data_IF_293354701289
#
_entry.id   IF_293354701289
#
_cell.length_a   1.000
_cell.length_b   1.000
_cell.length_c   1.000
_cell.angle_alpha   90.00
_cell.angle_beta   90.00
_cell.angle_gamma   90.00
#
_symmetry.space_group_name_H-M   'P 1'
#
loop_
_entity.id
_entity.type
_entity.pdbx_description
1 polymer ?
#
# COMPACT_ATOMS: atom_id res chain seq x y z
N UNK A 1 14.14 75.67 37.87
CA UNK A 1 12.97 74.74 38.34
C UNK A 1 11.90 73.93 37.51
N UNK A 2 12.07 72.98 37.99
CA UNK A 2 12.46 71.45 37.13
C UNK A 2 10.44 71.25 36.29
N UNK A 3 10.89 71.06 35.14
CA UNK A 3 9.74 70.02 34.65
C UNK A 3 10.43 69.31 32.91
N UNK A 4 9.98 68.11 33.49
CA UNK A 4 10.21 67.24 32.57
C UNK A 4 9.45 66.90 31.20
N UNK A 5 10.30 66.39 30.11
CA UNK A 5 9.18 66.44 29.01
C UNK A 5 9.55 65.07 27.91
N UNK A 6 8.88 63.39 28.02
CA UNK A 6 9.59 62.62 27.26
C UNK A 6 9.90 62.50 25.95
N UNK A 7 11.24 61.26 26.09
CA UNK A 7 11.77 61.07 24.95
C UNK A 7 10.91 59.51 24.60
N UNK A 8 10.04 59.98 23.15
CA UNK A 8 9.32 58.78 23.10
C UNK A 8 10.70 57.35 22.05
N UNK A 9 10.53 56.52 22.34
CA UNK A 9 11.60 55.27 21.95
C UNK A 9 11.41 55.00 20.02
N UNK A 10 12.53 54.31 19.54
CA UNK A 10 12.23 54.40 18.28
C UNK A 10 11.48 53.40 17.86
N UNK A 11 10.78 53.46 17.06
CA UNK A 11 10.16 52.32 16.00
C UNK A 11 11.32 51.26 15.75
N UNK A 12 11.10 50.17 16.19
CA UNK A 12 11.68 49.32 15.75
C UNK A 12 10.96 48.40 14.72
N UNK A 13 11.78 49.18 13.39
CA UNK A 13 10.77 48.11 12.40
C UNK A 13 10.94 46.81 12.55
N UNK A 14 9.62 46.08 12.02
CA UNK A 14 9.60 44.20 12.09
C UNK A 14 9.37 44.25 10.56
N UNK A 15 10.84 43.71 10.38
CA UNK A 15 10.80 42.55 9.25
C UNK A 15 9.40 42.25 8.73
N UNK A 16 9.10 41.97 7.67
CA UNK A 16 7.93 40.62 7.29
C UNK A 16 7.89 39.81 7.75
N UNK A 17 7.46 38.82 8.54
CA UNK A 17 7.25 37.78 8.73
C UNK A 17 7.80 37.09 7.35
N UNK A 18 8.32 36.08 7.11
CA UNK A 18 8.14 35.10 6.03
C UNK A 18 6.97 34.48 6.65
N UNK A 19 6.28 33.98 5.13
CA UNK A 19 5.13 33.13 4.66
C UNK A 19 5.53 32.15 5.37
N UNK A 20 4.50 31.24 6.51
CA UNK A 20 4.69 30.35 7.00
C UNK A 20 4.81 29.16 6.11
N UNK A 21 5.57 28.35 6.32
CA UNK A 21 6.05 27.71 5.16
C UNK A 21 4.45 26.32 5.24
N UNK A 22 4.33 26.08 4.34
CA UNK A 22 3.08 24.87 4.17
C UNK A 22 3.30 23.92 4.56
N UNK A 23 2.53 23.04 5.57
CA UNK A 23 2.97 21.84 6.33
C UNK A 23 3.23 20.66 5.24
N UNK A 24 4.49 19.91 5.59
CA UNK A 24 4.68 18.74 4.70
C UNK A 24 5.19 17.98 5.17
N UNK A 25 5.42 16.84 5.10
CA UNK A 25 5.85 15.56 5.38
C UNK A 25 6.73 15.02 3.74
N UNK A 26 7.83 14.72 3.82
CA UNK A 26 8.27 14.22 2.35
C UNK A 26 9.49 12.94 3.34
N UNK A 27 8.82 11.78 2.84
CA UNK A 27 9.53 10.71 3.13
C UNK A 27 10.28 10.12 1.53
N UNK A 28 11.87 9.45 2.30
CA UNK A 28 12.35 8.83 1.30
C UNK A 28 13.10 7.64 1.79
N UNK A 29 12.93 6.44 0.70
CA UNK A 29 13.25 4.68 1.49
C UNK A 29 14.84 4.59 -0.08
N UNK A 30 15.88 4.57 0.99
CA UNK A 30 16.81 4.49 0.41
C UNK A 30 18.12 3.38 0.75
N UNK A 31 18.69 3.05 -0.06
CA UNK A 31 20.02 2.54 0.59
C UNK A 31 20.22 1.16 1.52
N UNK A 32 19.07 0.24 0.12
CA UNK A 32 19.27 -1.69 0.42
C UNK A 32 20.30 -1.79 1.13
N UNK A 33 20.54 -2.57 2.46
CA UNK A 33 21.48 -3.79 3.22
C UNK A 33 20.94 -4.71 3.43
N UNK A 34 21.94 -5.25 2.82
CA UNK A 34 21.34 -7.13 3.51
C UNK A 34 22.18 -7.12 4.85
N UNK A 35 21.26 -7.10 5.71
CA UNK A 35 22.03 -7.57 7.40
C UNK A 35 21.31 -9.33 7.96
N UNK A 36 22.28 -9.34 8.82
CA UNK A 36 22.30 -10.49 9.88
C UNK A 36 23.19 -12.32 8.44
N UNK A 37 22.81 -12.97 9.11
CA UNK A 37 23.66 -14.52 8.48
C UNK A 37 22.58 -15.47 8.30
N UNK A 38 22.89 -16.23 7.09
CA UNK A 38 22.52 -17.52 6.98
C UNK A 38 20.41 -17.33 6.72
N UNK A 39 19.97 -18.03 7.64
CA UNK A 39 18.24 -18.10 7.34
C UNK A 39 17.61 -16.79 7.26
N UNK A 40 18.31 -15.86 8.81
CA UNK A 40 17.88 -14.85 9.38
C UNK A 40 17.92 -13.48 8.92
N UNK A 41 18.93 -13.72 7.70
CA UNK A 41 19.28 -12.84 6.45
C UNK A 41 18.05 -11.62 6.24
N UNK A 42 18.00 -10.34 6.59
CA UNK A 42 16.66 -9.57 5.20
C UNK A 42 17.89 -8.09 4.87
N UNK A 43 16.95 -7.95 4.01
CA UNK A 43 16.69 -6.64 3.62
C UNK A 43 16.51 -5.75 4.46
N UNK A 44 16.99 -4.67 5.08
CA UNK A 44 16.89 -3.09 5.27
C UNK A 44 17.12 -2.12 4.79
N UNK A 45 16.10 -1.18 4.43
CA UNK A 45 16.36 0.32 4.03
C UNK A 45 16.32 1.18 5.15
N UNK A 46 17.40 2.25 4.45
CA UNK A 46 17.13 3.66 5.53
C UNK A 46 16.05 4.68 4.86
N UNK A 47 15.39 4.74 5.70
CA UNK A 47 14.08 5.60 5.92
C UNK A 47 14.45 7.00 6.39
N UNK A 48 14.10 8.08 5.55
CA UNK A 48 14.53 10.00 5.73
C UNK A 48 13.12 10.19 5.65
N UNK A 49 12.90 10.95 6.75
CA UNK A 49 11.52 11.80 6.96
C UNK A 49 11.75 13.02 7.26
N UNK A 50 11.54 14.36 6.45
CA UNK A 50 11.65 15.55 6.52
C UNK A 50 10.02 16.23 6.63
N UNK A 51 10.40 17.24 7.44
CA UNK A 51 9.03 17.90 7.65
C UNK A 51 8.90 18.84 8.78
N UNK A 52 8.00 20.13 8.70
CA UNK A 52 8.08 20.89 9.49
C UNK A 52 6.85 20.70 10.58
N UNK A 53 6.42 19.39 10.91
CA UNK A 53 5.26 18.63 11.59
C UNK A 53 5.84 19.12 12.72
N UNK A 54 5.24 20.06 13.97
CA UNK A 54 6.18 19.80 15.38
C UNK A 54 5.82 18.41 16.27
N UNK A 55 4.62 17.71 15.99
CA UNK A 55 4.92 16.25 16.42
C UNK A 55 6.13 14.91 16.18
N UNK A 56 6.75 15.87 15.06
CA UNK A 56 8.34 14.91 14.76
C UNK A 56 9.63 15.34 15.60
N UNK A 57 10.27 14.73 15.92
CA UNK A 57 11.78 14.93 16.31
C UNK A 57 12.64 15.63 15.82
N UNK A 58 12.64 17.00 15.38
CA UNK A 58 13.36 17.76 14.69
C UNK A 58 12.79 17.98 12.84
N UNK A 59 13.21 18.60 12.42
CA UNK A 59 13.41 18.88 10.73
C UNK A 59 13.64 17.84 9.85
N UNK A 60 14.07 17.01 10.35
CA UNK A 60 14.73 15.53 9.83
C UNK A 60 15.39 14.27 10.42
N UNK A 61 14.58 13.38 10.12
CA UNK A 61 14.84 12.44 11.04
C UNK A 61 14.83 10.92 9.99
N UNK A 62 16.67 9.89 10.49
CA UNK A 62 16.94 8.72 9.51
C UNK A 62 16.47 7.85 10.33
N UNK A 63 16.07 6.32 10.10
CA UNK A 63 15.71 5.37 10.62
C UNK A 63 16.25 3.81 9.73
N UNK A 64 16.53 2.49 10.96
CA UNK A 64 16.14 2.00 9.48
C UNK A 64 15.12 1.03 9.50
N UNK A 65 14.41 0.73 8.72
CA UNK A 65 13.46 -0.31 8.55
C UNK A 65 13.64 -1.12 7.50
N UNK A 66 13.27 -3.07 7.75
CA UNK A 66 13.24 -3.49 7.01
C UNK A 66 11.63 -4.09 6.02
N UNK A 67 11.77 -5.18 5.20
CA UNK A 67 10.23 -4.99 4.99
C UNK A 67 8.55 -5.19 5.35
N UNK A 68 9.40 -6.36 6.91
CA UNK A 68 8.22 -6.42 7.68
C UNK A 68 7.91 -5.12 8.38
N UNK A 69 8.37 -4.37 8.89
CA UNK A 69 8.26 -3.00 9.26
C UNK A 69 7.35 -2.13 8.26
N UNK A 70 7.22 -1.95 7.36
CA UNK A 70 6.02 -1.55 6.57
C UNK A 70 5.10 -2.48 6.61
N UNK A 71 4.91 -3.89 6.56
CA UNK A 71 4.09 -4.86 7.03
C UNK A 71 3.11 -4.47 7.92
N UNK A 72 3.83 -3.88 9.29
CA UNK A 72 3.44 -3.86 10.91
C UNK A 72 2.67 -2.63 10.51
N UNK A 73 3.43 -1.55 9.68
CA UNK A 73 2.65 -0.02 9.41
C UNK A 73 1.16 -0.02 8.55
N UNK A 74 1.27 -1.13 7.51
CA UNK A 74 0.30 -1.04 6.74
C UNK A 74 -0.81 -1.95 7.45
N UNK A 75 -0.38 -2.36 8.47
CA UNK A 75 -1.93 -3.65 8.99
C UNK A 75 -2.15 -2.34 10.05
N UNK A 76 -1.28 -2.32 10.66
CA UNK A 76 -1.94 -1.00 11.71
C UNK A 76 -2.77 0.38 11.54
N UNK A 77 -2.36 1.01 9.88
CA UNK A 77 -3.33 1.75 9.15
C UNK A 77 -4.77 0.88 8.82
N UNK A 78 -4.88 -0.12 8.50
CA UNK A 78 -5.92 -1.29 7.87
C UNK A 78 -6.67 -1.27 8.87
N UNK A 79 -6.10 -1.56 9.91
CA UNK A 79 -7.14 -2.04 11.20
C UNK A 79 -7.82 -0.41 11.96
N UNK A 80 -6.93 0.57 12.17
CA UNK A 80 -7.38 2.15 12.94
C UNK A 80 -8.25 3.09 11.77
N UNK A 81 -7.63 2.76 10.85
CA UNK A 81 -8.64 3.71 9.53
C UNK A 81 -9.90 2.62 8.35
N UNK A 82 -10.54 2.23 9.32
CA UNK A 82 -12.00 1.70 8.42
C UNK A 82 -12.53 2.34 7.85
N UNK A 83 -12.54 1.95 6.47
CA UNK A 83 -13.66 2.76 5.42
C UNK A 83 -12.46 3.90 4.36
N UNK A 84 -10.90 3.76 5.11
CA UNK A 84 -9.73 4.30 4.32
C UNK A 84 -9.61 3.52 3.20
N UNK A 85 -8.85 3.38 2.22
CA UNK A 85 -8.57 2.01 1.39
C UNK A 85 -6.83 2.88 1.74
N UNK A 86 -6.11 1.48 2.32
CA UNK A 86 -4.33 1.94 2.73
C UNK A 86 -3.63 1.11 0.92
N UNK A 87 -2.69 2.04 0.91
CA UNK A 87 -1.93 2.08 0.08
C UNK A 87 -1.36 0.76 -0.17
N UNK A 88 -1.56 -0.50 -1.28
CA UNK A 88 -1.01 -1.77 -1.59
C UNK A 88 0.81 -1.85 -1.03
N UNK A 89 1.39 -2.81 -0.48
CA UNK A 89 2.63 -3.20 0.05
C UNK A 89 3.07 -3.74 -1.85
N UNK A 90 4.20 -3.37 -1.86
CA UNK A 90 5.04 -4.54 -2.72
C UNK A 90 5.35 -6.27 -2.10
N UNK A 91 5.26 -7.58 -3.35
CA UNK A 91 5.29 -8.67 -2.72
C UNK A 91 5.90 -9.04 -2.05
N UNK A 92 5.26 -9.68 -0.92
CA UNK A 92 6.44 -10.81 0.26
C UNK A 92 7.51 -11.12 -0.24
N UNK A 93 7.29 -12.23 -1.21
CA UNK A 93 8.22 -13.03 -2.15
C UNK A 93 8.26 -13.44 -3.27
N UNK A 94 9.81 -13.34 -3.88
CA UNK A 94 9.68 -13.72 -5.43
C UNK A 94 10.75 -15.35 -4.77
N UNK A 95 10.45 -16.11 -5.59
CA UNK A 95 11.18 -17.39 -5.26
C UNK A 95 12.56 -17.27 -4.26
N UNK A 96 12.68 -17.99 -2.82
CA UNK A 96 13.85 -17.61 -2.24
C UNK A 96 15.34 -17.14 -2.87
N UNK A 97 15.46 -17.97 -3.33
CA UNK A 97 16.68 -17.55 -4.73
C UNK A 97 16.74 -16.15 -5.39
N UNK A 98 15.73 -15.40 -5.62
CA UNK A 98 15.49 -13.76 -5.88
C UNK A 98 15.89 -12.96 -4.96
N UNK A 99 15.29 -13.19 -3.77
CA UNK A 99 14.68 -12.58 -2.75
C UNK A 99 15.50 -11.39 -2.16
N UNK A 100 16.96 -11.49 -2.89
CA UNK A 100 18.16 -11.18 -2.65
C UNK A 100 18.86 -10.51 -3.95
N UNK A 101 18.40 -10.39 -5.72
CA UNK A 101 19.00 -9.90 -6.44
C UNK A 101 18.40 -8.82 -6.21
N UNK A 102 19.28 -7.78 -7.09
CA UNK A 102 20.04 -6.23 -7.00
C UNK A 102 18.39 -5.81 -7.74
N UNK A 103 18.12 -6.70 -8.66
CA UNK A 103 16.84 -6.20 -9.63
C UNK A 103 15.49 -6.50 -8.39
N UNK A 104 15.23 -7.55 -7.62
CA UNK A 104 14.29 -7.44 -6.86
C UNK A 104 14.08 -6.50 -5.75
N UNK A 105 15.25 -6.04 -5.00
CA UNK A 105 16.13 -5.62 -4.06
C UNK A 105 15.55 -3.85 -4.46
N UNK A 106 15.73 -3.32 -5.63
CA UNK A 106 15.54 -2.15 -6.16
C UNK A 106 13.82 -1.51 -6.45
N UNK A 107 13.83 -2.91 -7.17
CA UNK A 107 11.83 -2.83 -7.58
C UNK A 107 11.59 -2.63 -5.80
N UNK A 108 11.57 -3.69 -4.84
CA UNK A 108 10.86 -3.76 -3.48
C UNK A 108 11.43 -2.01 -3.14
N UNK A 109 12.27 -1.27 -3.54
CA UNK A 109 12.54 -0.22 -2.44
C UNK A 109 11.77 0.81 -3.14
N UNK A 110 11.78 0.76 -4.49
CA UNK A 110 10.90 2.13 -5.20
C UNK A 110 9.36 2.21 -4.64
N UNK A 111 8.72 0.66 -4.47
CA UNK A 111 7.35 0.46 -4.63
C UNK A 111 7.13 0.74 -2.98
N UNK A 112 8.19 0.42 -2.22
CA UNK A 112 8.32 0.93 -0.21
C UNK A 112 8.60 2.62 -0.33
N UNK A 113 8.98 3.05 -1.64
CA UNK A 113 9.08 4.61 -1.29
C UNK A 113 7.59 5.20 -1.40
N UNK A 114 7.03 4.76 -2.74
CA UNK A 114 5.81 5.07 -3.35
C UNK A 114 4.66 4.74 -2.18
N UNK A 115 4.78 3.91 -1.67
CA UNK A 115 3.53 2.89 -0.47
C UNK A 115 3.57 4.25 0.31
N UNK A 116 4.72 4.36 1.55
CA UNK A 116 5.16 5.72 2.31
C UNK A 116 5.02 7.17 2.29
N UNK A 117 5.30 7.36 0.61
CA UNK A 117 5.01 8.73 0.49
C UNK A 117 3.39 8.95 0.59
N UNK A 118 2.61 7.26 -0.63
CA UNK A 118 1.47 7.66 -0.36
C UNK A 118 0.52 8.09 0.36
N UNK A 119 0.68 7.15 2.06
CA UNK A 119 0.53 7.25 3.04
C UNK A 119 1.00 8.99 3.95
N UNK A 120 2.14 9.36 3.29
CA UNK A 120 2.43 10.97 4.06
C UNK A 120 1.85 12.07 3.34
N UNK A 121 0.69 11.84 2.02
CA UNK A 121 0.31 12.57 1.40
C UNK A 121 -1.25 12.21 1.46
N UNK A 122 -1.54 11.68 2.27
CA UNK A 122 -3.37 11.58 2.76
C UNK A 122 -3.34 12.58 4.14
N UNK A 123 -4.78 12.75 3.78
CA UNK A 123 -4.50 13.99 4.62
C UNK A 123 -5.02 13.42 6.51
N UNK A 124 -6.08 12.10 6.36
CA UNK A 124 -5.57 11.27 7.43
C UNK A 124 -4.80 10.41 8.06
N UNK A 125 -4.32 9.79 6.96
CA UNK A 125 -3.06 8.67 7.13
C UNK A 125 -1.92 9.40 7.70
N UNK A 126 -1.59 10.32 7.22
CA UNK A 126 -0.38 11.22 7.05
C UNK A 126 -0.53 11.82 9.30
N UNK A 127 -1.57 11.98 9.64
CA UNK A 127 -1.75 12.49 10.92
C UNK A 127 -1.33 10.77 12.22
N UNK A 128 -1.61 9.68 11.43
CA UNK A 128 -1.49 8.54 12.35
C UNK A 128 -0.38 8.60 13.14
N UNK A 129 -0.38 7.99 14.45
CA UNK A 129 0.13 7.91 15.30
C UNK A 129 0.89 6.56 15.43
N UNK A 130 0.96 5.94 14.17
CA UNK A 130 1.68 4.44 13.86
C UNK A 130 3.02 5.07 12.75
N UNK A 131 2.16 6.00 11.73
CA UNK A 131 2.96 6.45 10.84
C UNK A 131 3.95 7.11 11.71
N UNK A 132 3.96 7.83 12.48
CA UNK A 132 4.80 8.66 13.12
C UNK A 132 6.12 8.26 14.05
N UNK A 133 5.30 6.95 14.74
CA UNK A 133 6.24 5.89 15.27
C UNK A 133 6.98 4.61 14.45
N UNK A 134 6.87 4.58 13.25
CA UNK A 134 6.87 4.57 11.99
C UNK A 134 8.31 5.23 11.57
N UNK A 135 8.39 6.29 11.64
CA UNK A 135 9.57 7.03 10.90
C UNK A 135 10.51 7.79 12.19
N UNK A 136 9.77 7.51 13.30
CA UNK A 136 10.53 7.85 14.45
C UNK A 136 11.45 7.04 15.26
N UNK A 137 11.10 5.64 15.44
CA UNK A 137 11.73 4.79 16.62
C UNK A 137 12.72 4.39 16.46
N UNK A 138 13.50 4.31 17.19
CA UNK A 138 14.75 3.17 17.11
C UNK A 138 14.52 1.61 16.34
N UNK A 139 15.34 0.92 16.20
CA UNK A 139 15.02 -0.58 15.46
C UNK A 139 14.90 -1.52 16.85
N UNK A 140 15.07 -1.01 18.21
CA UNK A 140 14.79 -1.69 19.51
C UNK A 140 13.61 -1.65 19.54
N UNK A 141 12.94 -0.35 19.32
CA UNK A 141 11.73 -0.27 19.71
C UNK A 141 10.58 -0.74 18.93
N UNK A 142 11.26 -1.04 17.37
CA UNK A 142 10.12 -1.21 16.53
C UNK A 142 10.28 -2.79 16.39
N UNK A 143 11.38 -3.37 16.83
CA UNK A 143 11.23 -4.52 16.91
C UNK A 143 10.39 -5.34 17.99
N UNK A 144 10.20 -4.31 18.95
CA UNK A 144 9.45 -4.97 20.08
C UNK A 144 7.94 -5.00 19.56
N UNK A 145 7.36 -3.88 18.73
CA UNK A 145 6.26 -3.68 18.21
C UNK A 145 6.08 -4.69 17.21
N UNK A 146 6.84 -5.02 16.51
CA UNK A 146 6.59 -5.86 15.65
C UNK A 146 6.68 -7.76 16.06
N UNK A 147 7.41 -7.79 16.70
CA UNK A 147 7.23 -9.16 17.67
C UNK A 147 6.19 -9.18 18.35
N UNK A 148 5.27 -8.42 19.21
CA UNK A 148 4.30 -8.47 19.69
C UNK A 148 3.01 -8.42 19.27
N UNK A 149 3.04 -7.90 17.65
CA UNK A 149 2.12 -8.36 16.54
C UNK A 149 2.27 -9.82 16.19
N UNK A 150 3.22 -9.89 16.13
CA UNK A 150 3.43 -11.45 15.68
C UNK A 150 3.03 -12.47 16.80
N UNK A 151 2.80 -12.22 17.95
CA UNK A 151 2.28 -12.63 19.28
C UNK A 151 1.23 -12.92 19.06
N UNK A 152 0.49 -11.45 18.99
CA UNK A 152 -1.20 -11.90 18.93
C UNK A 152 -2.19 -12.04 17.24
N UNK A 153 -1.23 -11.93 16.33
CA UNK A 153 -2.48 -11.77 15.01
C UNK A 153 -1.34 -13.08 14.17
N UNK A 154 -1.72 -14.21 14.55
CA UNK A 154 -1.53 -14.95 12.95
C UNK A 154 -2.40 -14.74 12.20
N UNK A 155 -1.71 -14.01 10.85
CA UNK A 155 -1.43 -14.04 9.48
C UNK A 155 -1.82 -12.95 8.82
N UNK A 156 -1.06 -12.41 7.60
CA UNK A 156 -1.53 -11.96 6.25
C UNK A 156 -2.28 -13.13 5.51
N UNK A 157 -3.14 -14.01 5.85
CA UNK A 157 -3.82 -15.03 5.62
C UNK A 157 -5.36 -14.45 5.23
N UNK A 158 -5.53 -13.33 6.06
CA UNK A 158 -6.90 -12.36 6.11
C UNK A 158 -7.42 -11.76 4.58
N UNK A 159 -6.32 -11.80 4.49
CA UNK A 159 -6.84 -10.75 2.85
C UNK A 159 -6.85 -12.10 1.71
N UNK A 160 -5.78 -13.00 1.70
CA UNK A 160 -6.63 -13.61 0.68
C UNK A 160 -7.82 -14.46 0.54
N UNK A 161 -7.61 -15.01 2.60
CA UNK A 161 -8.77 -15.74 3.03
C UNK A 161 -10.63 -14.80 2.21
N UNK A 162 -10.32 -13.38 2.84
CA UNK A 162 -11.54 -12.42 2.69
C UNK A 162 -11.71 -12.56 0.76
N UNK A 163 -10.57 -12.38 0.03
CA UNK A 163 -10.98 -12.45 -1.62
C UNK A 163 -11.28 -13.97 -1.72
N UNK A 164 -11.10 -14.75 -1.10
CA UNK A 164 -11.71 -15.98 -1.44
C UNK A 164 -13.17 -16.10 -0.84
N UNK A 165 -13.22 -15.22 -0.04
CA UNK A 165 -14.50 -15.40 0.40
C UNK A 165 -15.81 -14.65 0.09
N UNK A 166 -15.44 -13.69 -0.37
CA UNK A 166 -16.17 -12.48 -1.43
C UNK A 166 -16.18 -13.42 -2.55
N UNK A 167 -15.13 -14.39 -3.29
CA UNK A 167 -15.43 -15.22 -4.28
C UNK A 167 -16.64 -16.15 -4.64
N UNK A 168 -16.41 -16.63 -3.01
CA UNK A 168 -17.43 -17.83 -2.75
C UNK A 168 -19.07 -17.46 -2.04
N UNK A 169 -19.11 -16.35 -1.96
CA UNK A 169 -20.51 -15.79 -1.71
C UNK A 169 -21.12 -15.56 -2.35
N UNK A 170 -20.41 -15.10 -3.93
CA UNK A 170 -21.46 -15.13 -5.08
C UNK A 170 -21.91 -16.37 -5.68
N UNK A 171 -21.67 -17.36 -5.22
CA UNK A 171 -22.54 -18.66 -5.00
C UNK A 171 -23.69 -18.84 -4.13
N UNK A 172 -23.70 -18.70 -2.81
CA UNK A 172 -24.62 -18.76 -2.11
C UNK A 172 -26.07 -17.56 -2.18
N UNK A 173 -26.04 -17.19 -3.05
CA UNK A 173 -27.28 -16.76 -4.00
C UNK A 173 -27.98 -17.49 -4.59
N UNK A 174 -27.61 -18.55 -4.70
CA UNK A 174 -28.41 -20.20 -5.26
C UNK A 174 -29.47 -21.00 -4.53
N UNK A 175 -28.97 -20.43 -3.11
CA UNK A 175 -29.79 -20.97 -2.02
C UNK A 175 -30.68 -20.14 -1.22
N UNK A 176 -31.69 -19.35 -1.63
CA UNK A 176 -33.21 -18.93 -1.36
C UNK A 176 -32.78 -18.01 -0.04
N UNK A 177 -31.89 -17.90 0.80
CA UNK A 177 -32.14 -16.58 1.86
C UNK A 177 -32.00 -15.60 0.61
N UNK A 178 -32.58 -14.98 1.58
CA UNK A 178 -32.97 -13.29 1.67
C UNK A 178 -31.55 -12.74 1.09
N UNK A 179 -32.18 -11.88 -0.10
CA UNK A 179 -30.71 -11.41 -0.51
C UNK A 179 -30.24 -10.46 0.69
N UNK A 180 -28.74 -10.30 0.39
CA UNK A 180 -27.99 -9.53 1.69
C UNK A 180 -28.73 -8.35 1.46
N UNK A 181 -28.97 -7.39 2.65
CA UNK A 181 -29.31 -6.08 2.22
C UNK A 181 -27.83 -5.09 1.76
N UNK A 182 -28.18 -4.95 0.75
CA UNK A 182 -27.25 -4.47 -0.80
C UNK A 182 -27.62 -2.76 -0.34
N UNK A 183 -26.23 -2.11 -0.15
CA UNK A 183 -26.20 -0.43 -0.62
C UNK A 183 -26.84 -0.05 -2.39
N UNK A 184 -28.15 0.28 -2.13
CA UNK A 184 -28.45 0.18 -3.83
C UNK A 184 -28.33 1.84 -4.06
N UNK A 185 -27.26 2.40 -3.47
CA UNK A 185 -27.13 4.17 -3.69
C UNK A 185 -26.29 4.36 -4.93
N UNK A 186 -27.20 4.91 -6.17
CA UNK A 186 -27.68 4.85 -7.41
C UNK A 186 -25.62 5.26 -7.53
N UNK A 187 -25.10 6.55 -6.98
CA UNK A 187 -23.31 6.56 -7.32
C UNK A 187 -22.74 5.57 -6.64
N UNK A 188 -23.13 5.04 -5.70
CA UNK A 188 -21.75 4.40 -5.27
C UNK A 188 -21.98 2.77 -5.81
N UNK A 189 -23.21 2.75 -6.96
CA UNK A 189 -23.32 1.44 -7.81
C UNK A 189 -22.08 1.68 -8.91
N UNK A 190 -22.70 2.95 -8.96
CA UNK A 190 -21.57 3.35 -10.45
C UNK A 190 -20.01 3.32 -10.28
N UNK A 191 -19.93 3.99 -9.38
CA UNK A 191 -18.26 4.03 -8.47
C UNK A 191 -17.67 2.38 -8.55
N UNK A 192 -18.64 1.77 -7.81
CA UNK A 192 -18.07 0.04 -7.58
C UNK A 192 -18.38 -0.45 -8.92
N UNK A 193 -19.36 -0.26 -10.32
CA UNK A 193 -19.28 -0.82 -11.34
C UNK A 193 -17.68 -0.44 -12.20
N UNK A 194 -17.05 1.00 -11.97
CA UNK A 194 -15.87 1.47 -12.47
C UNK A 194 -14.60 1.03 -11.68
N UNK A 195 -14.93 0.13 -10.69
CA UNK A 195 -13.76 -0.09 -9.89
C UNK A 195 -13.43 -1.55 -10.58
N UNK A 196 -14.58 -2.47 -10.40
CA UNK A 196 -14.76 -3.53 -11.12
C UNK A 196 -14.17 -3.83 -12.99
N UNK A 197 -14.60 -2.83 -13.04
CA UNK A 197 -14.17 -2.55 -14.98
C UNK A 197 -12.48 -2.18 -14.89
N UNK A 198 -12.13 -1.24 -14.04
CA UNK A 198 -10.64 -0.48 -14.16
C UNK A 198 -10.00 -2.09 -13.55
N UNK A 199 -10.28 -2.75 -12.96
CA UNK A 199 -9.07 -4.15 -12.13
C UNK A 199 -9.29 -4.73 -13.41
N UNK A 200 -10.26 -5.20 -14.38
CA UNK A 200 -10.06 -5.96 -15.57
C UNK A 200 -9.23 -5.44 -17.00
N UNK A 201 -9.57 -4.19 -16.61
CA UNK A 201 -8.70 -3.44 -17.81
C UNK A 201 -6.76 -3.27 -17.43
N UNK A 202 -6.74 -2.65 -16.03
CA UNK A 202 -5.48 -2.79 -15.65
C UNK A 202 -4.62 -4.44 -15.48
N UNK A 203 -5.34 -5.05 -15.24
CA UNK A 203 -4.81 -6.56 -15.02
C UNK A 203 -4.85 -7.26 -16.49
N UNK A 204 -5.25 -6.79 -17.21
CA UNK A 204 -5.34 -7.36 -19.04
C UNK A 204 -3.82 -6.61 -19.75
N UNK A 205 -3.64 -5.18 -18.94
CA UNK A 205 -2.99 -3.83 -19.80
C UNK A 205 -1.40 -5.00 -18.80
N UNK A 206 -1.32 -5.12 -17.41
CA UNK A 206 -0.33 -5.82 -16.76
C UNK A 206 0.24 -7.20 -17.50
N UNK A 207 -0.57 -8.04 -17.51
CA UNK A 207 -0.14 -9.24 -18.24
C UNK A 207 0.51 -9.09 -19.65
N UNK A 208 -0.05 -8.15 -20.45
CA UNK A 208 0.74 -7.55 -21.61
C UNK A 208 2.07 -6.93 -21.72
N UNK A 209 1.74 -6.16 -20.39
CA UNK A 209 3.21 -5.95 -20.25
C UNK A 209 4.38 -6.54 -19.40
N UNK A 210 3.79 -7.70 -18.73
CA UNK A 210 4.41 -8.71 -18.24
C UNK A 210 5.08 -9.51 -19.75
N UNK A 211 4.20 -10.12 -20.70
CA UNK A 211 4.32 -10.39 -22.10
C UNK A 211 5.69 -9.65 -22.92
N UNK A 212 5.90 -8.38 -22.85
CA UNK A 212 6.52 -7.65 -23.30
C UNK A 212 7.57 -7.39 -23.05
N UNK A 213 8.05 -7.27 -21.47
CA UNK A 213 9.47 -7.43 -20.81
C UNK A 213 9.87 -8.68 -20.86
N UNK A 214 8.89 -10.24 -20.73
CA UNK A 214 9.43 -11.40 -21.31
C UNK A 214 9.64 -11.54 -22.43
N UNK A 215 9.28 -11.41 -23.07
CA UNK A 215 9.72 -11.27 -24.69
C UNK A 215 10.78 -10.58 -25.41
N UNK A 216 11.26 -9.56 -24.34
CA UNK A 216 12.60 -8.69 -24.47
C UNK A 216 13.42 -9.24 -24.04
N UNK A 217 13.62 -9.84 -23.00
CA UNK A 217 14.38 -10.89 -22.05
C UNK A 217 15.04 -12.11 -22.89
N UNK A 218 14.01 -12.66 -23.64
CA UNK A 218 13.70 -13.97 -23.75
C UNK A 218 14.89 -13.42 -25.45
N UNK A 219 14.46 -12.78 -26.11
CA UNK A 219 14.97 -12.41 -27.46
C UNK A 219 16.18 -11.85 -27.27
N UNK A 220 16.50 -10.65 -26.07
CA UNK A 220 18.03 -10.46 -25.85
C UNK A 220 19.24 -12.16 -25.95
N UNK A 221 18.65 -13.29 -24.58
CA UNK A 221 19.20 -14.12 -24.49
C UNK A 221 19.33 -14.92 -25.22
N UNK A 222 18.63 -15.19 -26.42
CA UNK A 222 18.58 -15.88 -28.27
C UNK A 222 20.12 -15.12 -29.19
N UNK A 223 19.51 -13.91 -29.26
CA UNK A 223 20.80 -13.08 -29.43
C UNK A 223 22.36 -13.30 -28.68
N UNK A 224 22.41 -13.19 -27.56
CA UNK A 224 23.63 -13.54 -26.94
C UNK A 224 24.04 -14.80 -27.05
N UNK A 225 23.25 -15.94 -26.72
CA UNK A 225 23.54 -17.45 -27.17
C UNK A 225 24.27 -17.54 -29.07
N UNK A 226 23.02 -16.85 -29.35
CA UNK A 226 23.74 -17.10 -31.29
C UNK A 226 24.75 -16.04 -31.20
N UNK A 227 25.15 -15.03 -30.87
CA UNK A 227 26.32 -14.30 -30.54
C UNK A 227 27.52 -15.11 -30.07
N UNK A 228 27.65 -15.92 -29.40
CA UNK A 228 28.14 -16.80 -28.77
C UNK A 228 28.38 -17.79 -29.60
N UNK A 229 27.56 -18.34 -30.39
CA UNK A 229 27.39 -19.66 -31.34
C UNK A 229 28.30 -19.24 -32.62
N UNK A 230 27.94 -17.87 -32.78
CA UNK A 230 28.77 -17.71 -34.44
C UNK A 230 30.10 -17.18 -33.70
N UNK A 231 30.57 -16.63 -32.86
CA UNK A 231 32.01 -16.52 -32.43
C UNK A 231 32.58 -17.67 -32.67
N UNK A 232 32.10 -18.76 -31.62
CA UNK A 232 32.54 -20.18 -31.74
C UNK A 232 33.02 -20.69 -33.05
N UNK A 233 32.06 -20.49 -34.10
CA UNK A 233 32.18 -21.06 -35.18
C UNK A 233 33.28 -19.84 -36.61
N UNK A 234 33.76 -18.95 -36.41
CA UNK A 234 34.50 -18.06 -36.77
C UNK A 234 36.03 -18.11 -36.22
N UNK A 235 36.27 -18.62 -34.63
CA UNK A 235 37.24 -19.17 -34.53
C UNK A 235 37.62 -20.98 -34.90
N UNK A 236 36.75 -21.18 -35.98
CA UNK A 236 37.14 -22.49 -36.58
C UNK A 236 36.89 -22.14 -37.86
N UNK A 237 36.69 -21.10 -38.64
CA UNK A 237 37.22 -20.54 -39.90
C UNK A 237 38.18 -19.85 -39.84
N UNK A 238 39.41 -20.36 -41.14
CA UNK A 238 40.61 -19.29 -41.42
C UNK A 238 40.10 -18.21 -42.39
N UNK A 239 40.95 -17.26 -42.57
CA UNK A 239 40.36 -15.83 -43.31
C UNK A 239 39.45 -15.08 -43.30
N UNK A 240 39.19 -14.11 -44.72
CA UNK A 240 37.97 -13.37 -44.21
C UNK A 240 36.85 -13.67 -43.16
N UNK A 241 36.54 -14.98 -43.63
CA UNK A 241 34.85 -15.70 -42.96
C UNK A 241 34.79 -15.67 -41.80
N UNK A 242 36.14 -16.07 -41.06
CA UNK A 242 36.38 -16.08 -39.63
C UNK A 242 36.09 -14.90 -38.95
N UNK A 243 37.06 -13.83 -39.39
CA UNK A 243 36.51 -12.79 -39.55
C UNK A 243 35.18 -11.75 -39.48
N UNK A 244 34.46 -11.75 -40.53
CA UNK A 244 33.12 -11.79 -40.42
C UNK A 244 32.03 -12.30 -39.37
N UNK A 245 32.45 -13.53 -39.36
CA UNK A 245 31.41 -14.39 -38.40
C UNK A 245 31.88 -13.83 -36.69
N UNK A 246 33.33 -13.29 -36.66
CA UNK A 246 33.78 -12.96 -34.86
C UNK A 246 33.12 -11.61 -34.98
N UNK A 247 32.88 -10.85 -36.00
CA UNK A 247 32.10 -9.19 -36.06
C UNK A 247 30.54 -9.52 -35.93
N UNK A 248 29.99 -10.22 -36.50
CA UNK A 248 28.52 -10.94 -36.73
C UNK A 248 28.07 -11.23 -35.17
N UNK A 249 29.01 -12.45 -34.49
CA UNK A 249 28.90 -12.14 -32.87
C UNK A 249 28.86 -11.39 -32.77
N UNK A 250 29.69 -10.05 -32.21
CA UNK A 250 29.91 -9.25 -31.71
C UNK A 250 29.19 -8.02 -31.78
N UNK A 251 28.08 -8.03 -32.85
CA UNK A 251 27.03 -7.45 -33.17
C UNK A 251 26.02 -8.00 -32.44
N UNK A 252 25.55 -9.57 -32.67
CA UNK A 252 24.27 -9.98 -32.22
C UNK A 252 24.29 -9.81 -30.50
N UNK A 253 26.06 -9.73 -29.55
CA UNK A 253 25.84 -9.84 -28.08
C UNK A 253 25.69 -8.30 -27.76
N UNK A 254 26.06 -6.94 -29.07
CA UNK A 254 25.94 -5.79 -28.71
C UNK A 254 24.69 -5.47 -28.33
N UNK A 255 23.89 -5.95 -29.72
CA UNK A 255 21.98 -6.16 -29.34
C UNK A 255 21.49 -6.91 -28.73
N UNK A 256 21.77 -8.11 -27.98
CA UNK A 256 21.62 -8.35 -27.02
C UNK A 256 21.59 -8.11 -25.86
N UNK A 257 22.35 -6.92 -25.50
CA UNK A 257 22.88 -6.22 -24.28
C UNK A 257 21.71 -5.06 -24.15
N UNK A 258 21.96 -4.02 -25.50
CA UNK A 258 20.58 -3.55 -25.53
C UNK A 258 19.01 -3.41 -25.29
N UNK A 259 18.79 -4.74 -25.95
CA UNK A 259 17.40 -5.35 -25.15
C UNK A 259 17.54 -5.73 -23.87
N UNK A 260 18.09 -6.32 -23.17
CA UNK A 260 18.39 -6.60 -21.60
C UNK A 260 18.21 -5.49 -20.97
N UNK A 261 18.54 -4.38 -21.19
CA UNK A 261 18.66 -2.72 -21.11
C UNK A 261 17.30 -2.58 -21.12
N UNK A 262 16.73 -2.43 -22.26
CA UNK A 262 15.25 -2.10 -22.45
C UNK A 262 14.35 -2.86 -22.00
N UNK A 263 14.49 -4.64 -21.40
CA UNK A 263 13.64 -5.26 -20.94
C UNK A 263 13.64 -4.88 -19.51
N UNK A 264 14.84 -4.13 -18.49
CA UNK A 264 14.58 -3.81 -17.58
C UNK A 264 14.08 -2.26 -17.72
N UNK A 265 14.08 -1.32 -18.58
CA UNK A 265 13.55 0.07 -17.92
C UNK A 265 12.16 0.03 -18.79
N UNK A 266 11.69 -1.22 -19.25
CA UNK A 266 10.32 -1.97 -19.31
C UNK A 266 9.88 -1.93 -18.02
N UNK A 267 10.38 -3.29 -17.27
CA UNK A 267 9.90 -3.98 -16.55
C UNK A 267 9.65 -2.62 -15.27
N UNK A 268 10.87 -1.40 -14.73
CA UNK A 268 10.56 -0.90 -13.93
C UNK A 268 9.69 0.36 -14.19
N UNK A 269 9.50 0.75 -15.39
CA UNK A 269 8.55 2.27 -15.71
C UNK A 269 7.38 1.62 -16.74
N UNK A 270 7.22 0.85 -16.31
CA UNK A 270 5.55 0.23 -17.47
C UNK A 270 5.17 -1.26 -16.83
N UNK A 271 5.86 -2.28 -16.65
CA UNK A 271 5.33 -3.57 -15.92
C UNK A 271 5.03 -2.93 -14.57
N UNK A 272 5.92 -2.52 -13.62
CA UNK A 272 5.92 -2.49 -12.36
C UNK A 272 4.68 -1.44 -11.71
N UNK A 273 4.30 -0.36 -12.20
CA UNK A 273 3.60 0.91 -11.85
C UNK A 273 2.04 -0.17 -12.89
N UNK A 274 1.91 -1.11 -13.14
CA UNK A 274 0.49 -1.49 -13.46
C UNK A 274 0.58 -2.44 -12.63
N UNK A 275 1.42 -3.29 -12.33
CA UNK A 275 1.30 -4.25 -10.78
C UNK A 275 0.64 -3.25 -9.52
N UNK A 276 1.52 -2.23 -9.69
CA UNK A 276 1.25 -1.23 -8.41
C UNK A 276 -0.28 -0.83 -8.80
N UNK A 277 -1.09 -0.40 -9.64
CA UNK A 277 -2.29 0.08 -9.88
C UNK A 277 -3.10 -1.63 -9.37
N UNK A 278 -3.22 -2.47 -10.29
CA UNK A 278 -4.15 -3.70 -9.81
C UNK A 278 -4.01 -3.60 -8.37
N UNK A 279 -2.76 -4.06 -7.88
CA UNK A 279 -3.00 -4.02 -6.22
C UNK A 279 -3.39 -2.76 -5.80
N UNK A 280 -3.86 -1.43 -6.01
CA UNK A 280 -4.27 -0.59 -5.54
C UNK A 280 -5.86 -0.48 -5.51
N UNK A 281 -6.26 -1.18 -6.66
CA UNK A 281 -7.63 -1.43 -7.42
C UNK A 281 -8.22 -2.62 -5.67
N UNK A 282 -7.12 -3.34 -5.56
CA UNK A 282 -7.65 -4.40 -4.76
C UNK A 282 -7.93 -4.16 -3.51
N UNK A 283 -7.07 -3.04 -3.04
CA UNK A 283 -6.89 -2.47 -1.66
C UNK A 283 -8.66 -1.73 -1.61
N UNK A 284 -8.99 -0.76 -3.11
CA UNK A 284 -10.18 -0.15 -2.70
C UNK A 284 -11.21 -1.18 -3.19
N UNK A 285 -11.05 -2.61 -3.26
CA UNK A 285 -12.34 -3.41 -3.39
C UNK A 285 -12.45 -4.11 -1.97
N UNK A 286 -11.12 -4.06 -1.18
CA UNK A 286 -11.34 -4.71 -0.16
C UNK A 286 -12.15 -3.53 0.70
N UNK A 287 -11.62 -2.22 0.79
CA UNK A 287 -12.30 -0.79 1.07
C UNK A 287 -13.84 -1.33 1.06
N UNK A 288 -14.80 -1.25 -0.27
CA UNK A 288 -15.67 -1.75 -0.77
C UNK A 288 -16.22 -2.98 0.05
N UNK A 289 -15.61 -3.77 0.03
CA UNK A 289 -16.57 -4.82 0.89
C UNK A 289 -16.47 -4.82 2.56
N UNK A 290 -15.78 -4.12 3.49
CA UNK A 290 -15.50 -3.54 5.13
C UNK A 290 -16.71 -2.33 4.33
N UNK A 291 -17.37 -1.38 3.53
CA UNK A 291 -18.28 -0.81 4.09
C UNK A 291 -19.39 -1.45 3.76
N UNK A 292 -19.35 -2.99 2.75
CA UNK A 292 -20.66 -3.79 2.64
C UNK A 292 -20.78 -4.30 3.88
N UNK A 293 -19.77 -4.66 4.72
CA UNK A 293 -20.30 -5.27 5.97
C UNK A 293 -20.86 -3.71 7.06
N UNK A 294 -20.07 -2.96 6.65
CA UNK A 294 -20.47 -2.27 8.09
C UNK A 294 -21.71 -1.56 7.61
N UNK A 295 -22.35 -1.48 6.27
CA UNK A 295 -23.67 -1.12 6.00
C UNK A 295 -24.70 -2.24 6.29
N UNK A 296 -24.66 -3.50 6.06
CA UNK A 296 -25.49 -4.76 6.41
C UNK A 296 -25.70 -4.63 8.24
N UNK A 297 -24.08 -4.15 9.14
CA UNK A 297 -24.63 -4.02 10.15
C UNK A 297 -25.30 -2.77 10.99
N UNK A 298 -25.34 -1.79 9.76
CA UNK A 298 -25.81 -0.65 10.50
C UNK A 298 -27.92 -1.01 10.26
N UNK A 299 -28.04 -1.76 8.97
CA UNK A 299 -29.09 -2.00 8.60
C UNK A 299 -29.95 -3.35 9.91
N UNK A 300 -29.32 -3.99 10.30
CA UNK A 300 -29.58 -5.01 11.12
C UNK A 300 -29.75 -4.39 12.39
N UNK A 301 -28.70 -3.35 13.00
CA UNK A 301 -28.95 -2.57 13.92
C UNK A 301 -30.41 -1.91 14.34
N UNK A 302 -30.37 -0.67 12.68
CA UNK A 302 -31.45 -0.49 12.84
C UNK A 302 -33.10 -0.80 12.85
N UNK A 303 -33.00 -2.20 12.14
CA UNK A 303 -34.38 -2.88 12.15
C UNK A 303 -34.51 -3.54 14.02
N UNK A 304 -33.55 -3.72 14.55
CA UNK A 304 -33.57 -3.74 16.02
C UNK A 304 -34.02 -3.03 16.88
N UNK A 305 -33.52 -1.56 16.68
CA UNK A 305 -34.06 -0.56 17.52
C UNK A 305 -35.93 -0.20 16.72
N UNK A 306 -35.96 -0.56 15.60
CA UNK A 306 -37.97 -0.13 15.41
C UNK A 306 -38.12 -1.31 16.43
N UNK A 307 -37.79 -2.84 16.14
CA UNK A 307 -38.45 -3.97 16.62
C UNK A 307 -38.60 -3.40 18.11
N UNK A 308 -37.65 -3.00 18.99
CA UNK A 308 -37.57 -2.29 20.34
C UNK A 308 -38.47 -1.43 20.68
N UNK A 309 -38.64 -0.76 19.65
CA UNK A 309 -39.55 0.67 19.56
C UNK A 309 -40.98 0.25 19.99
N UNK A 310 -41.02 -0.45 19.08
CA UNK A 310 -42.43 -1.70 18.52
C UNK A 310 -42.96 -2.19 19.66
N UNK A 311 -42.29 -3.09 20.32
CA UNK A 311 -42.72 -3.81 21.78
C UNK A 311 -42.73 -3.07 22.50
N UNK A 312 -41.95 -1.33 22.89
CA UNK A 312 -41.84 -0.83 23.98
C UNK A 312 -43.40 -0.37 23.52
N UNK A 313 -43.86 0.41 22.50
CA UNK A 313 -45.07 1.26 22.65
C UNK A 313 -46.58 0.21 22.96
N UNK A 314 -46.07 -0.80 22.15
CA UNK A 314 -46.88 -2.38 22.69
C UNK A 314 -47.24 -2.75 24.09
N UNK A 315 -45.94 -2.72 25.26
CA UNK A 315 -46.30 -2.65 26.43
C UNK A 315 -46.74 -1.49 27.37
N UNK A 316 -46.32 -0.23 26.53
CA UNK A 316 -47.16 1.08 27.29
C UNK A 316 -48.59 0.71 26.96
N UNK A 317 -49.00 0.56 25.48
CA UNK A 317 -50.41 0.50 25.74
C UNK A 317 -51.06 -0.68 26.68
N UNK A 318 -50.47 -1.42 26.87
CA UNK A 318 -50.95 -2.81 27.39
C UNK A 318 -50.64 -3.00 29.15
N UNK A 319 -49.94 -1.49 29.41
CA UNK A 319 -49.57 -1.47 30.93
C UNK A 319 -49.37 -2.66 31.19
N UNK A 320 -48.65 -3.15 30.89
CA UNK A 320 -47.41 -4.22 31.28
C UNK A 320 -46.07 -4.07 32.32
N UNK A 321 -46.32 -4.44 33.50
CA UNK A 321 -45.35 -4.40 34.21
C UNK A 321 -43.84 -4.64 33.87
N UNK A 322 -43.84 -5.17 32.70
CA UNK A 322 -42.22 -5.03 32.01
C UNK A 322 -41.85 -3.97 30.95
N UNK A 323 -42.57 -2.69 31.28
CA UNK A 323 -41.78 -1.35 30.39
C UNK A 323 -40.73 -1.42 30.66
N UNK A 324 -40.62 -0.97 31.67
CA UNK A 324 -39.29 -0.53 32.46
C UNK A 324 -38.14 -1.46 31.90
N UNK A 325 -38.60 -2.38 31.82
CA UNK A 325 -37.24 -3.48 31.15
C UNK A 325 -37.47 -2.70 29.88
N UNK A 326 -38.09 -2.74 29.04
CA UNK A 326 -38.00 -2.43 27.45
C UNK A 326 -37.54 -1.20 27.43
N UNK A 327 -38.31 -0.29 28.04
CA UNK A 327 -37.04 1.37 27.91
C UNK A 327 -35.71 0.74 28.29
N UNK A 328 -34.89 0.47 29.06
CA UNK A 328 -33.72 0.20 29.69
C UNK A 328 -32.83 -0.43 27.82
N UNK A 329 -33.75 -1.51 27.86
CA UNK A 329 -33.30 -2.23 26.31
C UNK A 329 -33.36 -1.83 25.16
N UNK A 330 -34.10 -0.81 24.90
CA UNK A 330 -34.43 -0.19 24.13
C UNK A 330 -33.64 1.47 23.93
N UNK A 331 -33.36 1.65 25.08
CA UNK A 331 -32.37 2.71 25.11
C UNK A 331 -30.63 2.50 25.02
N UNK A 332 -30.57 1.62 25.57
CA UNK A 332 -29.26 0.61 25.39
C UNK A 332 -28.61 0.28 23.93
N UNK A 333 -29.61 0.05 23.03
CA UNK A 333 -29.39 -0.28 21.35
C UNK A 333 -29.30 1.01 20.93
N UNK A 334 -30.28 1.89 21.33
CA UNK A 334 -30.31 3.55 20.73
C UNK A 334 -29.22 4.33 20.82
N UNK A 335 -28.49 3.91 21.74
CA UNK A 335 -26.98 4.82 21.78
C UNK A 335 -26.26 4.20 20.90
N UNK A 336 -26.15 3.37 20.30
CA UNK A 336 -25.06 3.23 19.35
C UNK A 336 -25.45 2.88 18.01
N UNK A 337 -26.56 4.20 17.41
CA UNK A 337 -26.62 4.76 16.35
C UNK A 337 -26.45 6.47 17.06
#
# INVERSE_FOLDING_TARGET
>A
MWMEQQRSPSGSSQSPRSPSAQPYLLVSVTDPVKLGNGVQAYISYRVIAKTNFPEYLGPEKIVIRRYSDFVWLHDRLFENYKGVFIPPLPEKSAVEKFRFSAEFIEMRRQALDIFVNRIASHHELRQSEDLRTFLQVDEEVMERLRSYETGIFKKPADLMQIFKDVQSRVTDVVLGKEKPVEESHPEYEKMKHYIFELENHLAEAQKQAYRLVKRHRELGKSLSDFGNAVKLLGACEENAIGKAFSELGAKSELVSAKLQKEAHELLMHFEEPLKDYVRAVQSIKATIADRGIAFRQQCELAETIKLKEINLDKLMLTRSDKVRDAEIEYREVSHFT
#
